data_IF_713385781883
#
_entry.id   IF_713385781883
#
_cell.length_a   1.000
_cell.length_b   1.000
_cell.length_c   1.000
_cell.angle_alpha   90.00
_cell.angle_beta   90.00
_cell.angle_gamma   90.00
#
_symmetry.space_group_name_H-M   'P 1'
#
loop_
_entity.id
_entity.type
_entity.pdbx_description
1 polymer ?
#
# COMPACT_ATOMS: atom_id res chain seq x y z
N UNK A 1 13.34 -10.22 2.65
CA UNK A 1 11.89 -9.55 1.74
C UNK A 1 12.03 -8.18 1.74
N UNK A 2 11.74 -6.96 0.75
CA UNK A 2 11.29 -5.94 0.69
C UNK A 2 9.90 -5.71 1.23
N UNK A 3 10.35 -4.45 2.57
CA UNK A 3 8.52 -3.59 2.45
C UNK A 3 8.89 -2.87 2.17
N UNK A 4 7.29 -2.22 1.46
CA UNK A 4 7.17 -0.84 1.44
C UNK A 4 6.39 -0.02 1.75
N UNK A 5 6.51 0.90 1.99
CA UNK A 5 5.35 1.85 3.10
C UNK A 5 5.24 3.20 1.92
N UNK A 6 4.10 3.19 1.46
CA UNK A 6 3.16 4.08 0.45
C UNK A 6 2.50 5.23 1.38
N UNK A 7 3.50 6.17 2.04
CA UNK A 7 2.48 7.39 3.11
C UNK A 7 1.82 8.32 1.83
N UNK A 8 0.30 7.72 1.88
CA UNK A 8 -0.46 8.96 1.11
C UNK A 8 -0.99 7.43 0.07
N UNK A 9 -2.24 6.73 -0.06
CA UNK A 9 -2.64 6.15 -1.25
C UNK A 9 -3.42 6.95 -2.34
N UNK A 10 -3.05 8.45 -2.81
CA UNK A 10 -3.20 9.05 -3.67
C UNK A 10 -2.98 8.25 -5.07
N UNK A 11 -3.61 8.69 -6.42
CA UNK A 11 -3.41 8.71 -7.58
C UNK A 11 -1.67 8.21 -7.51
N UNK A 12 -0.65 9.05 -7.46
CA UNK A 12 0.73 8.31 -7.57
C UNK A 12 0.90 7.45 -6.82
N UNK A 13 1.05 7.29 -5.22
CA UNK A 13 1.24 6.28 -4.42
C UNK A 13 0.59 4.84 -4.82
N UNK A 14 -0.75 5.39 -5.37
CA UNK A 14 -1.73 3.39 -5.85
C UNK A 14 -0.59 3.48 -7.00
N UNK A 15 -0.46 4.10 -8.36
CA UNK A 15 0.26 3.67 -9.63
C UNK A 15 1.37 2.75 -8.99
N UNK A 16 2.27 3.59 -8.02
CA UNK A 16 3.45 2.67 -7.88
C UNK A 16 3.36 1.61 -7.07
N UNK A 17 2.71 1.85 -6.47
CA UNK A 17 1.97 0.25 -5.35
C UNK A 17 1.64 -0.85 -6.26
N UNK A 18 0.96 -0.36 -6.81
CA UNK A 18 0.09 -1.46 -8.35
C UNK A 18 1.01 -1.93 -9.22
N UNK A 19 2.04 -0.76 -9.79
CA UNK A 19 2.61 -0.78 -11.06
C UNK A 19 4.00 -2.30 -10.50
N UNK A 20 4.33 -2.01 -9.10
CA UNK A 20 5.41 -2.89 -8.29
C UNK A 20 5.00 -4.37 -8.46
N UNK A 21 3.75 -4.47 -7.54
CA UNK A 21 3.22 -5.55 -7.52
C UNK A 21 2.68 -6.50 -9.39
N UNK A 22 2.41 -5.76 -10.20
CA UNK A 22 2.02 -6.17 -11.63
C UNK A 22 3.14 -6.51 -12.17
N UNK A 23 4.45 -5.85 -11.69
CA UNK A 23 5.82 -6.44 -12.19
C UNK A 23 6.60 -7.31 -11.72
N UNK A 24 5.77 -8.01 -10.91
CA UNK A 24 6.61 -8.65 -9.41
C UNK A 24 7.55 -8.46 -8.82
N UNK A 25 8.12 -7.38 -8.84
CA UNK A 25 8.83 -6.43 -7.49
C UNK A 25 9.05 -7.04 -6.01
N UNK A 26 7.09 -6.96 -5.84
CA UNK A 26 7.10 -7.09 -4.47
C UNK A 26 5.81 -7.53 -4.31
N UNK A 27 5.38 -8.44 -3.27
CA UNK A 27 4.29 -9.12 -3.17
C UNK A 27 3.22 -7.67 -2.60
N UNK A 28 2.05 -8.01 -3.10
CA UNK A 28 0.91 -7.12 -2.23
C UNK A 28 1.10 -7.27 -0.80
N UNK A 29 1.57 -8.08 -0.31
CA UNK A 29 1.29 -8.05 0.89
C UNK A 29 2.16 -7.62 2.16
N UNK A 30 3.72 -6.95 1.10
CA UNK A 30 4.79 -6.35 1.80
C UNK A 30 4.67 -5.26 1.49
N UNK A 31 3.48 -4.48 0.66
CA UNK A 31 3.16 -2.83 0.11
C UNK A 31 2.07 -2.64 1.49
N UNK A 32 2.53 -1.68 2.28
CA UNK A 32 1.44 -0.64 3.20
C UNK A 32 1.23 0.90 2.56
N UNK A 33 0.07 0.46 2.54
CA UNK A 33 -0.85 2.20 1.70
C UNK A 33 -1.06 2.88 2.72
N UNK A 34 -0.94 3.95 2.87
CA UNK A 34 -2.02 4.49 4.15
C UNK A 34 -2.78 5.92 3.80
N UNK A 35 -4.08 5.72 4.58
CA UNK A 35 -5.18 7.31 3.96
C UNK A 35 -5.51 7.28 4.90
N UNK A 36 -5.73 8.51 5.09
CA UNK A 36 -6.66 8.96 5.84
C UNK A 36 -8.48 8.41 5.91
N UNK A 37 -9.16 8.34 4.84
CA UNK A 37 -10.00 7.46 4.67
C UNK A 37 -9.43 6.60 4.16
N UNK A 38 -9.68 5.26 4.80
CA UNK A 38 -9.27 4.04 4.57
C UNK A 38 -10.16 3.07 3.45
N UNK A 39 -11.43 3.29 3.70
CA UNK A 39 -12.68 2.84 2.92
C UNK A 39 -11.93 3.41 1.63
N UNK A 40 -11.20 4.32 1.04
CA UNK A 40 -11.04 4.97 -0.32
C UNK A 40 -9.91 3.80 -0.60
N UNK A 41 -9.04 3.12 0.24
CA UNK A 41 -8.38 1.80 -0.60
C UNK A 41 -9.01 0.58 -0.66
N UNK A 42 -9.95 0.30 -0.64
CA UNK A 42 -10.85 -1.14 0.20
C UNK A 42 -10.52 -1.55 -1.29
N UNK A 43 -10.38 -1.65 -2.53
CA UNK A 43 -9.96 -1.97 -3.50
C UNK A 43 -8.58 -2.50 -3.54
N UNK A 44 -7.56 -2.06 -3.08
CA UNK A 44 -6.26 -2.40 -2.86
C UNK A 44 -6.08 -3.77 -1.77
N UNK A 45 -7.25 -3.44 -0.58
CA UNK A 45 -6.88 -4.29 0.49
C UNK A 45 -7.94 -5.91 -0.02
N UNK A 46 -8.48 -5.72 -1.20
CA UNK A 46 -9.34 -6.72 -1.84
C UNK A 46 -8.17 -7.42 -2.66
N UNK A 47 -7.56 -7.23 -2.95
CA UNK A 47 -6.44 -7.42 -3.79
C UNK A 47 -4.94 -7.86 -2.72
N UNK A 48 -4.52 -7.54 -1.71
CA UNK A 48 -4.07 -8.52 -0.14
C UNK A 48 -3.23 -7.07 -0.11
N UNK A 49 -2.70 -6.03 -0.12
CA UNK A 49 -2.12 -4.84 0.14
C UNK A 49 -2.81 -4.84 1.79
N UNK A 50 -1.91 -4.68 2.23
CA UNK A 50 -1.86 -3.68 3.94
C UNK A 50 -2.51 -2.63 3.47
N UNK A 51 -3.66 -2.27 4.66
CA UNK A 51 -4.36 -0.30 4.40
C UNK A 51 -4.29 -0.13 5.58
N UNK A 52 -3.72 1.08 6.00
CA UNK A 52 -4.66 1.80 7.24
C UNK A 52 -4.35 3.39 7.26
N UNK A 53 -4.37 3.68 8.30
CA UNK A 53 -4.92 5.15 8.45
C UNK A 53 -3.41 5.78 9.14
N UNK A 54 -2.99 5.06 9.75
CA UNK A 54 -1.39 4.94 10.46
C UNK A 54 0.00 4.72 9.97
N UNK A 55 0.24 6.27 9.66
CA UNK A 55 1.59 6.02 8.50
C UNK A 55 2.51 5.99 9.83
N UNK A 56 2.78 5.58 11.34
CA UNK A 56 3.85 4.86 12.16
C UNK A 56 3.88 3.76 12.15
N UNK A 57 2.41 2.89 11.92
CA UNK A 57 2.71 1.54 11.91
C UNK A 57 3.04 1.32 10.84
N UNK A 58 2.77 1.71 9.12
CA UNK A 58 3.33 1.45 8.05
C UNK A 58 4.56 1.62 7.66
N UNK A 59 5.38 2.26 8.54
CA UNK A 59 7.18 2.83 8.34
C UNK A 59 7.66 1.66 9.31
N UNK A 60 7.25 1.31 10.46
CA UNK A 60 7.59 0.11 11.27
C UNK A 60 7.82 -1.49 10.78
N UNK A 61 6.32 -1.12 9.72
CA UNK A 61 6.14 -2.33 9.49
C UNK A 61 7.20 -4.00 9.03
#
# INVERSE_FOLDING_TARGET
MTKIAVLGGGNLGRALATGWVAAGHVDPADVHVTRRETEKLDDLADVGFVVSADNATAVDA
#
